data_IF_287344656452
#
_entry.id   IF_287344656452
#
_cell.length_a   1.000
_cell.length_b   1.000
_cell.length_c   1.000
_cell.angle_alpha   90.00
_cell.angle_beta   90.00
_cell.angle_gamma   90.00
#
_symmetry.space_group_name_H-M   'P 1'
#
loop_
_entity.id
_entity.type
_entity.pdbx_description
1 polymer ?
#
# COMPACT_ATOMS: atom_id res chain seq x y z
N UNK A 1 -10.14 5.18 -0.42
CA UNK A 1 -9.86 3.67 -1.21
C UNK A 1 -10.19 4.19 -2.79
N UNK A 2 -10.56 4.97 -3.39
CA UNK A 2 -10.76 4.98 -5.08
C UNK A 2 -9.23 4.86 -5.59
N UNK A 3 -8.45 5.99 -4.95
CA UNK A 3 -7.17 6.23 -6.06
C UNK A 3 -6.19 5.11 -5.45
N UNK A 4 -6.07 4.72 -4.16
CA UNK A 4 -5.38 3.22 -4.07
C UNK A 4 -5.80 2.39 -4.78
N UNK A 5 -6.79 1.93 -5.07
CA UNK A 5 -7.26 1.18 -6.24
C UNK A 5 -6.52 1.10 -7.74
N UNK A 6 -7.45 3.01 -8.24
CA UNK A 6 -6.51 3.24 -9.27
C UNK A 6 -4.73 2.95 -9.73
N UNK A 7 -4.16 3.46 -8.48
CA UNK A 7 -2.96 3.32 -8.50
C UNK A 7 -2.43 1.76 -8.67
N UNK A 8 -3.17 1.10 -7.65
CA UNK A 8 -2.54 -1.05 -7.97
C UNK A 8 -3.24 -0.81 -9.59
N UNK A 9 -3.98 -0.40 -9.95
CA UNK A 9 -4.40 -1.30 -11.36
C UNK A 9 -3.47 -0.37 -12.85
N UNK A 10 -3.09 0.57 -12.25
CA UNK A 10 -1.87 1.27 -13.21
C UNK A 10 -0.63 1.02 -12.66
N UNK A 11 -0.41 0.49 -11.53
CA UNK A 11 1.02 -0.17 -11.58
C UNK A 11 1.41 -1.22 -12.16
N UNK A 12 0.28 -2.20 -12.09
CA UNK A 12 0.16 -4.05 -12.76
C UNK A 12 0.11 -3.45 -14.21
N UNK A 13 -0.67 -2.40 -14.39
CA UNK A 13 -0.37 -2.04 -15.75
C UNK A 13 0.76 -2.04 -16.57
N UNK A 14 1.22 -0.95 -15.83
CA UNK A 14 2.67 -0.43 -16.62
C UNK A 14 3.57 -1.72 -16.52
N UNK A 15 3.78 -2.84 -16.15
CA UNK A 15 4.35 -4.37 -16.03
C UNK A 15 3.56 -5.18 -16.42
N UNK A 16 2.30 -5.07 -17.03
CA UNK A 16 1.91 -6.02 -18.12
C UNK A 16 1.68 -5.80 -19.58
N UNK A 17 1.45 -4.10 -20.02
CA UNK A 17 1.58 -3.27 -21.04
C UNK A 17 3.39 -2.75 -21.19
N UNK A 18 3.65 -2.77 -22.29
CA UNK A 18 4.98 -2.60 -22.37
C UNK A 18 4.82 -1.26 -22.72
N UNK A 19 4.00 -0.43 -23.39
CA UNK A 19 4.23 1.00 -23.69
C UNK A 19 4.32 1.61 -22.59
N UNK A 20 3.55 1.46 -21.19
CA UNK A 20 3.42 2.09 -20.21
C UNK A 20 4.81 2.03 -19.17
N UNK A 21 5.19 0.57 -19.66
CA UNK A 21 6.52 0.19 -18.51
C UNK A 21 7.91 1.62 -19.40
N UNK A 22 7.63 1.42 -20.93
CA UNK A 22 8.25 2.52 -22.03
C UNK A 22 8.32 4.08 -21.18
N UNK A 23 7.35 4.34 -20.77
CA UNK A 23 6.48 5.53 -20.12
C UNK A 23 7.23 5.88 -18.66
N UNK A 24 7.83 4.22 -18.03
CA UNK A 24 8.16 4.43 -16.48
C UNK A 24 9.40 4.82 -16.40
N UNK A 25 10.57 4.32 -17.96
CA UNK A 25 11.65 4.43 -18.18
C UNK A 25 11.89 5.85 -18.44
N UNK A 26 10.97 6.75 -19.59
CA UNK A 26 11.34 8.58 -19.82
C UNK A 26 11.47 9.29 -18.52
N UNK A 27 11.86 8.10 -17.34
CA UNK A 27 12.33 9.62 -15.80
C UNK A 27 10.65 10.25 -15.51
N UNK A 28 11.25 11.22 -15.09
CA UNK A 28 10.13 12.50 -14.30
C UNK A 28 8.97 12.33 -15.27
N UNK A 29 9.06 13.11 -16.67
CA UNK A 29 8.40 13.14 -17.62
C UNK A 29 6.61 11.84 -17.65
N UNK A 30 7.76 10.85 -17.75
CA UNK A 30 6.91 9.34 -17.52
C UNK A 30 6.17 9.42 -16.89
N UNK A 31 6.75 9.52 -15.32
CA UNK A 31 5.97 9.29 -13.93
C UNK A 31 4.53 10.18 -14.02
N UNK A 32 4.87 11.86 -14.37
CA UNK A 32 3.51 12.65 -14.29
C UNK A 32 2.58 11.96 -15.31
N UNK A 33 2.99 11.80 -16.68
CA UNK A 33 1.72 10.86 -17.49
C UNK A 33 0.85 9.93 -16.69
N UNK A 34 2.02 8.91 -16.06
CA UNK A 34 1.18 7.26 -15.02
C UNK A 34 0.59 8.51 -13.90
N UNK A 35 1.21 9.26 -13.47
CA UNK A 35 0.16 10.19 -12.42
C UNK A 35 -1.07 10.36 -12.90
N UNK A 36 -1.19 11.02 -14.20
CA UNK A 36 -2.56 11.60 -14.49
C UNK A 36 -3.17 10.52 -15.34
N UNK A 37 -2.61 9.18 -15.70
CA UNK A 37 -3.64 8.39 -16.23
C UNK A 37 -4.10 7.54 -14.39
N UNK A 38 -3.27 7.34 -13.14
CA UNK A 38 -4.34 6.89 -12.01
C UNK A 38 -5.22 8.43 -11.29
N UNK A 39 -5.31 9.55 -12.02
CA UNK A 39 -5.97 10.52 -11.34
C UNK A 39 -7.28 10.49 -12.22
N UNK A 40 -7.44 9.96 -13.41
CA UNK A 40 -8.33 9.90 -14.43
C UNK A 40 -9.22 8.37 -13.74
N UNK A 41 -8.30 7.14 -13.31
CA UNK A 41 -8.74 5.72 -13.22
C UNK A 41 -9.54 6.15 -11.61
N UNK A 42 -8.68 6.77 -10.92
CA UNK A 42 -9.56 7.43 -9.95
C UNK A 42 -10.63 7.99 -10.16
N UNK A 43 -11.03 9.25 -10.80
CA UNK A 43 -12.59 9.80 -10.72
C UNK A 43 -13.37 8.72 -11.23
N UNK A 44 -13.03 8.03 -12.06
CA UNK A 44 -13.79 6.80 -12.79
C UNK A 44 -14.14 5.83 -11.54
N UNK A 45 -13.27 5.36 -10.93
CA UNK A 45 -13.73 4.27 -9.95
C UNK A 45 -14.31 5.37 -8.89
N UNK A 46 -13.99 6.50 -8.12
CA UNK A 46 -15.03 7.33 -7.44
C UNK A 46 -16.22 7.10 -7.92
N UNK A 47 -16.35 7.45 -9.27
CA UNK A 47 -17.80 7.38 -9.35
C UNK A 47 -18.62 6.56 -9.06
N UNK A 48 -17.82 5.16 -9.71
CA UNK A 48 -18.93 3.65 -9.38
C UNK A 48 -18.90 3.25 -7.68
N UNK A 49 -17.99 3.80 -6.95
CA UNK A 49 -17.58 3.23 -5.73
C UNK A 49 -18.65 4.03 -5.18
N UNK A 50 -18.99 5.17 -5.56
CA UNK A 50 -19.95 6.62 -4.81
C UNK A 50 -21.16 6.10 -4.98
N UNK A 51 -21.87 5.39 -6.14
CA UNK A 51 -22.90 5.28 -6.84
C UNK A 51 -23.12 3.84 -6.08
N UNK A 52 -22.78 2.81 -5.83
CA UNK A 52 -22.86 1.72 -5.02
C UNK A 52 -23.50 2.01 -3.76
N UNK A 53 -22.25 3.03 -2.95
CA UNK A 53 -22.47 3.29 -1.52
C UNK A 53 -23.55 4.21 -1.55
N UNK A 54 -23.85 5.18 -2.51
CA UNK A 54 -25.15 6.05 -1.99
C UNK A 54 -26.52 5.09 -2.21
N UNK A 55 -26.11 3.73 -3.39
CA UNK A 55 -27.29 2.87 -3.50
C UNK A 55 -27.54 1.83 -2.13
N UNK A 56 -26.59 1.51 -1.57
CA UNK A 56 -26.64 0.73 -0.50
C UNK A 56 -26.70 1.16 1.05
N UNK A 57 -26.62 2.61 0.98
CA UNK A 57 -26.85 3.24 2.06
C UNK A 57 -28.39 3.48 2.77
N UNK A 58 -28.94 3.78 2.30
CA UNK A 58 -30.80 3.44 2.82
C UNK A 58 -31.21 2.34 3.21
N UNK A 59 -30.81 1.22 2.36
CA UNK A 59 -30.98 -0.05 2.27
C UNK A 59 -29.69 -0.46 3.67
N UNK A 60 -28.80 0.05 4.21
CA UNK A 60 -28.36 -0.63 5.46
C UNK A 60 -29.15 -0.61 6.63
N UNK A 61 -29.09 -1.54 7.90
CA UNK A 61 -29.68 -1.75 8.47
C UNK A 61 -28.94 -0.55 9.70
N UNK A 62 -30.21 -0.01 10.40
CA UNK A 62 -29.67 0.89 11.24
C UNK A 62 -29.62 2.05 10.52
N UNK A 63 -29.64 2.52 9.82
CA UNK A 63 -29.52 3.98 8.77
C UNK A 63 -30.79 4.24 7.79
N UNK A 64 -31.80 3.83 8.07
CA UNK A 64 -32.72 3.74 7.70
C UNK A 64 -33.36 5.06 7.52
N UNK A 65 -33.19 5.42 8.71
CA UNK A 65 -33.62 7.23 9.16
C UNK A 65 -33.12 8.02 9.00
N UNK A 66 -31.79 7.98 8.55
CA UNK A 66 -31.35 8.94 7.60
C UNK A 66 -31.10 9.64 6.47
N UNK A 67 -31.80 9.11 5.75
CA UNK A 67 -32.21 9.51 4.18
C UNK A 67 -33.47 9.70 4.34
N UNK A 68 -33.90 11.08 4.66
CA UNK A 68 -35.52 11.41 4.74
C UNK A 68 -36.44 11.62 3.46
N UNK A 69 -35.55 11.41 2.29
CA UNK A 69 -36.23 11.33 0.96
C UNK A 69 -35.06 10.52 0.16
N UNK A 70 -35.37 9.23 -0.01
CA UNK A 70 -34.71 8.46 -1.32
C UNK A 70 -35.15 8.97 -2.58
N UNK A 71 -34.67 10.04 -2.77
CA UNK A 71 -35.31 10.82 -4.82
C UNK A 71 -34.30 10.63 -5.13
N UNK A 72 -34.23 10.75 -6.61
CA UNK A 72 -32.99 11.10 -7.49
C UNK A 72 -32.14 12.34 -7.20
N UNK A 73 -32.55 13.32 -6.45
CA UNK A 73 -31.93 14.36 -5.79
C UNK A 73 -30.80 14.19 -4.84
N UNK A 74 -31.18 12.82 -3.55
CA UNK A 74 -30.55 12.29 -3.10
C UNK A 74 -29.30 11.50 -3.38
N UNK A 75 -29.34 10.91 -4.34
CA UNK A 75 -28.30 10.39 -5.02
C UNK A 75 -27.28 10.83 -6.11
N UNK A 76 -28.20 11.83 -6.99
CA UNK A 76 -26.72 12.52 -7.29
C UNK A 76 -25.87 13.21 -5.92
N UNK A 77 -26.56 14.29 -5.29
CA UNK A 77 -26.08 14.68 -4.23
C UNK A 77 -24.94 14.27 -3.39
N UNK A 78 -25.33 12.95 -2.73
CA UNK A 78 -24.45 11.58 -2.28
C UNK A 78 -23.16 11.56 -2.84
N UNK A 79 -23.53 10.86 -4.53
CA UNK A 79 -22.54 10.81 -5.41
C UNK A 79 -21.56 12.21 -5.75
N UNK A 80 -22.08 13.20 -6.01
CA UNK A 80 -20.89 14.33 -6.04
C UNK A 80 -20.16 14.85 -5.02
N UNK A 81 -20.99 14.53 -3.34
CA UNK A 81 -20.00 14.80 -2.65
C UNK A 81 -19.41 14.16 -2.13
N UNK A 82 -19.48 12.90 -2.34
CA UNK A 82 -18.22 11.54 -2.13
C UNK A 82 -17.28 12.01 -3.05
N UNK A 83 -17.11 12.03 -4.29
CA UNK A 83 -16.73 11.66 -5.44
C UNK A 83 -15.77 13.16 -5.09
N UNK A 84 -16.49 14.10 -5.17
CA UNK A 84 -15.74 15.57 -4.95
C UNK A 84 -14.57 15.91 -3.49
N UNK A 85 -15.13 15.32 -2.11
CA UNK A 85 -14.91 14.89 -1.18
C UNK A 85 -13.03 13.91 -1.40
N UNK A 86 -13.46 12.73 -2.29
CA UNK A 86 -12.45 11.92 -2.64
C UNK A 86 -11.48 12.48 -3.78
N UNK A 87 -11.76 13.38 -4.54
CA UNK A 87 -10.67 14.34 -5.22
C UNK A 87 -10.36 15.24 -4.94
N UNK A 88 -10.72 15.71 -4.23
CA UNK A 88 -10.44 16.51 -3.02
C UNK A 88 -9.05 16.19 -2.04
N UNK A 89 -9.59 15.24 -1.63
CA UNK A 89 -8.32 14.38 -0.87
C UNK A 89 -7.17 14.07 -1.48
N UNK A 90 -7.42 13.41 -2.52
CA UNK A 90 -6.06 13.17 -3.83
C UNK A 90 -5.55 14.68 -3.75
N UNK A 91 -6.29 15.27 -4.63
CA UNK A 91 -5.70 16.68 -4.66
C UNK A 91 -4.48 17.03 -3.47
N UNK A 92 -5.13 17.07 -2.07
CA UNK A 92 -4.40 17.28 -1.03
C UNK A 92 -3.29 16.64 -0.78
N UNK A 93 -3.20 14.90 -1.38
CA UNK A 93 -2.11 13.89 -1.33
C UNK A 93 -0.83 14.33 -2.48
N UNK A 94 -1.46 15.03 -3.84
CA UNK A 94 -0.16 15.17 -4.42
C UNK A 94 0.57 16.79 -4.10
N UNK A 95 0.07 17.81 -3.76
CA UNK A 95 0.39 18.64 -3.24
C UNK A 95 1.25 18.64 -1.88
N UNK A 96 0.76 17.83 -0.78
CA UNK A 96 1.90 17.05 0.40
C UNK A 96 2.81 16.60 -0.61
N UNK A 97 2.85 15.72 -1.21
CA UNK A 97 3.73 14.84 -2.38
C UNK A 97 4.83 15.84 -3.14
N UNK A 98 4.47 17.43 -3.21
CA UNK A 98 5.08 18.15 -4.20
C UNK A 98 6.19 19.12 -3.20
N UNK A 99 5.08 19.38 -2.09
CA UNK A 99 5.79 20.39 -0.95
C UNK A 99 6.62 19.53 -0.04
N UNK A 100 6.09 18.41 0.31
CA UNK A 100 6.67 17.95 1.16
C UNK A 100 7.74 16.84 1.50
N UNK A 101 7.95 16.22 2.60
CA UNK A 101 8.99 15.14 2.86
C UNK A 101 8.10 13.70 3.07
N UNK A 102 8.15 13.10 1.46
CA UNK A 102 7.50 11.66 1.24
C UNK A 102 6.26 11.55 0.35
N UNK A 103 5.73 10.58 0.63
CA UNK A 103 4.36 9.89 -0.08
C UNK A 103 3.03 10.49 0.47
N UNK A 104 2.55 11.63 -0.23
CA UNK A 104 1.15 12.44 0.61
C UNK A 104 -0.20 11.81 0.96
N UNK A 105 0.25 10.72 0.02
CA UNK A 105 -1.34 9.80 0.08
C UNK A 105 -0.89 9.02 1.23
N UNK A 106 0.27 8.27 1.63
CA UNK A 106 0.57 7.51 2.79
C UNK A 106 0.60 7.93 3.33
N UNK A 107 0.50 9.41 3.68
CA UNK A 107 0.35 10.40 5.50
C UNK A 107 -0.90 10.84 5.23
N UNK A 108 -1.72 11.04 4.43
CA UNK A 108 -3.44 10.79 4.44
C UNK A 108 -3.44 9.60 5.31
N UNK A 109 -3.79 8.54 4.71
CA UNK A 109 -3.89 7.35 5.16
C UNK A 109 -3.39 6.70 7.00
N UNK A 110 -2.27 7.45 6.81
CA UNK A 110 -2.06 7.85 8.22
C UNK A 110 -2.28 8.57 9.25
N UNK A 111 -2.77 9.49 8.91
CA UNK A 111 -3.32 10.10 9.67
C UNK A 111 -4.99 9.94 9.85
N UNK A 112 -5.40 9.35 9.32
CA UNK A 112 -6.79 8.55 8.85
C UNK A 112 -6.68 7.45 10.22
N UNK A 113 -5.90 6.78 9.90
CA UNK A 113 -5.32 5.55 10.80
C UNK A 113 -5.20 6.20 12.36
N UNK A 114 -4.58 6.65 12.16
CA UNK A 114 -4.35 7.39 13.72
C UNK A 114 -5.05 8.20 14.46
N UNK A 115 -6.21 8.92 13.92
CA UNK A 115 -7.40 9.96 14.27
C UNK A 115 -8.07 9.23 14.70
N UNK A 116 -8.08 7.16 14.45
CA UNK A 116 -9.24 6.54 15.50
C UNK A 116 -8.71 5.71 16.68
N UNK A 117 -7.00 6.53 16.68
CA UNK A 117 -6.65 5.95 18.03
C UNK A 117 -6.94 6.40 19.45
N UNK A 118 -7.14 7.04 19.73
CA UNK A 118 -7.78 8.46 20.55
C UNK A 118 -8.65 7.78 21.19
N UNK A 119 -10.05 7.67 20.19
CA UNK A 119 -10.62 7.19 20.75
C UNK A 119 -11.38 5.75 20.99
N UNK A 120 -10.24 4.94 20.52
CA UNK A 120 -10.47 3.65 20.77
C UNK A 120 -9.96 3.18 21.71
N UNK A 121 -8.72 3.79 22.35
CA UNK A 121 -7.95 3.74 23.78
C UNK A 121 -9.23 4.31 24.87
N UNK A 122 -9.81 5.60 24.49
CA UNK A 122 -10.85 6.21 25.53
C UNK A 122 -11.75 5.20 25.77
N UNK A 123 -12.34 4.14 24.86
CA UNK A 123 -13.16 3.69 25.04
C UNK A 123 -12.72 2.20 25.51
N UNK A 124 -11.74 1.92 25.31
CA UNK A 124 -10.73 0.54 26.27
C UNK A 124 -10.62 1.10 27.62
N UNK A 125 -10.28 2.09 27.66
CA UNK A 125 -9.94 2.68 29.58
C UNK A 125 -11.51 2.90 30.04
N UNK A 126 -12.50 3.67 29.25
CA UNK A 126 -14.12 3.16 29.74
C UNK A 126 -14.35 1.77 30.24
N UNK A 127 -14.36 0.89 29.31
CA UNK A 127 -14.48 -0.26 29.33
C UNK A 127 -14.03 -1.24 30.65
N UNK A 128 -12.56 -0.59 30.77
CA UNK A 128 -12.12 -0.87 31.87
C UNK A 128 -12.32 -0.75 32.86
N UNK A 129 -12.92 0.37 33.07
CA UNK A 129 -13.46 1.08 34.64
C UNK A 129 -14.82 0.65 34.60
N UNK A 130 -15.58 0.13 33.52
CA UNK A 130 -17.19 -0.39 33.88
C UNK A 130 -17.28 -1.55 34.73
N UNK A 131 -15.67 -2.61 34.52
CA UNK A 131 -15.55 -4.24 35.16
C UNK A 131 -15.39 -4.97 33.92
N UNK A 132 -16.19 -4.58 32.68
CA UNK A 132 -16.00 -5.47 31.46
C UNK A 132 -15.17 -6.11 30.93
N UNK A 133 -13.99 -5.43 31.10
CA UNK A 133 -12.63 -5.86 31.24
C UNK A 133 -11.87 -6.23 32.30
N UNK A 134 -11.21 -6.99 32.47
CA UNK A 134 -9.98 -7.12 33.48
C UNK A 134 -8.88 -6.61 32.85
N UNK A 135 -8.64 -5.94 33.84
CA UNK A 135 -7.24 -4.96 33.92
C UNK A 135 -6.17 -5.98 33.46
N UNK A 136 -6.23 -7.44 33.98
CA UNK A 136 -4.72 -8.24 33.85
C UNK A 136 -4.64 -8.56 31.73
N UNK A 137 -5.76 -8.66 30.92
CA UNK A 137 -6.35 -8.68 29.79
C UNK A 137 -5.81 -6.99 29.01
N UNK A 138 -6.39 -5.80 29.96
CA UNK A 138 -5.36 -4.49 29.19
C UNK A 138 -3.72 -4.69 29.33
N UNK A 139 -3.53 -5.01 30.50
CA UNK A 139 -1.84 -5.44 30.18
C UNK A 139 -1.53 -5.96 29.28
N UNK A 140 -2.07 -7.07 29.13
CA UNK A 140 -1.51 -8.07 27.62
C UNK A 140 -1.49 -7.31 26.75
N UNK A 141 -2.74 -6.94 26.35
CA UNK A 141 -3.08 -6.22 25.02
C UNK A 141 -1.87 -4.68 25.10
N UNK A 142 -1.39 -4.36 25.85
CA UNK A 142 -0.49 -3.42 25.81
C UNK A 142 1.23 -3.64 25.38
N UNK A 143 1.05 -4.95 26.38
CA UNK A 143 2.75 -5.61 26.05
C UNK A 143 2.68 -6.40 24.48
N UNK A 144 1.55 -6.99 24.50
CA UNK A 144 1.16 -7.18 23.02
C UNK A 144 1.24 -6.03 21.96
N UNK A 145 0.58 -4.92 21.78
CA UNK A 145 0.92 -3.97 20.87
C UNK A 145 2.66 -3.45 20.95
N UNK A 146 3.24 -3.39 22.06
CA UNK A 146 4.40 -2.94 22.28
C UNK A 146 5.49 -3.80 21.94
N UNK A 147 5.20 -4.88 21.57
CA UNK A 147 5.89 -6.65 21.29
C UNK A 147 6.15 -6.31 19.49
N UNK A 148 4.55 -6.26 19.33
CA UNK A 148 4.44 -6.52 17.32
C UNK A 148 5.16 -5.40 16.96
N UNK A 149 5.07 -3.96 17.24
CA UNK A 149 5.22 -2.73 17.14
C UNK A 149 6.59 -2.54 16.80
N UNK A 150 7.79 -2.98 18.23
CA UNK A 150 9.12 -3.86 18.34
C UNK A 150 9.58 -4.41 17.14
N UNK A 151 8.74 -5.72 17.31
CA UNK A 151 9.38 -6.76 15.89
C UNK A 151 9.31 -6.33 14.67
N UNK A 152 8.12 -5.30 14.15
CA UNK A 152 8.22 -4.59 12.99
C UNK A 152 9.12 -3.68 12.87
N UNK A 153 9.63 -2.67 13.62
CA UNK A 153 10.58 -1.68 13.52
C UNK A 153 11.89 -2.38 13.54
N UNK A 154 12.26 -3.68 14.29
CA UNK A 154 13.82 -4.61 13.59
C UNK A 154 13.33 -5.04 12.17
N UNK A 155 12.29 -5.78 11.80
CA UNK A 155 12.36 -6.34 10.55
C UNK A 155 12.51 -5.55 9.53
N UNK A 156 12.09 -4.19 9.60
CA UNK A 156 11.68 -3.02 8.35
C UNK A 156 13.24 -2.21 8.50
N UNK A 157 14.23 -2.22 10.01
CA UNK A 157 15.42 -1.62 10.02
C UNK A 157 16.69 -2.45 9.49
N UNK A 158 16.22 -3.87 9.80
CA UNK A 158 16.93 -4.95 8.86
C UNK A 158 17.52 -4.26 7.85
N UNK A 159 18.47 -4.31 7.57
CA UNK A 159 19.51 -4.06 6.27
C UNK A 159 20.73 -5.14 6.03
N UNK A 160 20.77 -5.89 5.17
CA UNK A 160 22.02 -6.70 4.40
C UNK A 160 22.70 -5.81 3.44
N UNK A 161 24.19 -5.18 4.34
CA UNK A 161 24.92 -4.31 3.48
C UNK A 161 25.77 -5.15 2.65
N UNK A 162 25.99 -4.74 1.08
CA UNK A 162 26.51 -5.18 -0.03
C UNK A 162 27.74 -4.32 0.41
N UNK A 163 28.90 -4.67 0.41
CA UNK A 163 30.37 -3.68 0.21
C UNK A 163 30.57 -3.65 -1.58
N UNK A 164 30.49 -2.30 -1.70
CA UNK A 164 30.82 -1.88 -3.01
C UNK A 164 32.51 -0.93 -2.98
N UNK A 165 33.02 -1.19 -3.81
CA UNK A 165 34.28 -0.24 -4.23
C UNK A 165 33.89 0.63 -5.33
N UNK A 166 33.95 1.93 -5.11
CA UNK A 166 34.37 2.47 -6.34
C UNK A 166 35.68 2.54 -7.49
N UNK A 167 35.80 2.63 -8.63
CA UNK A 167 37.01 2.27 -9.15
C UNK A 167 38.17 3.55 -8.85
N UNK A 168 39.04 3.14 -8.61
CA UNK A 168 40.33 3.71 -8.75
C UNK A 168 40.47 5.23 -9.69
N UNK A 169 40.13 6.58 -9.22
CA UNK A 169 40.31 7.85 -10.08
C UNK A 169 41.68 7.85 -9.91
N UNK A 170 43.02 7.33 -11.22
CA UNK A 170 44.29 8.17 -11.35
C UNK A 170 44.14 9.19 -11.89
N UNK A 171 44.59 10.18 -11.13
CA UNK A 171 45.00 11.79 -11.38
C UNK A 171 46.58 11.90 -11.97
N UNK A 172 46.80 11.70 -12.38
CA UNK A 172 48.09 12.19 -12.85
C UNK A 172 48.97 11.09 -12.57
N UNK A 173 50.06 11.29 -11.49
CA UNK A 173 50.98 10.39 -9.92
C UNK A 173 50.31 10.05 -9.04
N UNK A 174 49.23 10.50 -8.75
CA UNK A 174 48.38 10.06 -7.93
C UNK A 174 47.22 9.31 -8.07
N UNK A 175 47.57 8.07 -6.61
CA UNK A 175 46.40 7.16 -7.08
C UNK A 175 45.03 7.61 -6.25
N UNK A 176 44.32 8.13 -6.00
CA UNK A 176 43.20 8.58 -4.78
C UNK A 176 42.68 6.95 -3.94
N UNK A 177 42.46 6.69 -2.81
CA UNK A 177 42.08 5.46 -2.25
C UNK A 177 40.65 4.92 -2.74
N UNK A 178 40.75 3.76 -2.80
CA UNK A 178 39.49 3.19 -3.51
C UNK A 178 38.61 3.63 -2.13
N UNK A 179 37.45 4.94 -2.25
CA UNK A 179 36.36 4.43 -1.14
C UNK A 179 35.34 3.26 -1.48
N UNK A 180 35.31 2.87 -0.03
CA UNK A 180 34.59 1.25 0.11
C UNK A 180 33.39 2.14 0.63
N UNK A 181 32.13 1.99 0.31
CA UNK A 181 30.45 2.30 0.55
C UNK A 181 29.81 0.84 0.44
N UNK A 182 28.78 1.11 1.35
CA UNK A 182 27.87 -0.02 1.37
C UNK A 182 26.68 0.20 0.34
N UNK A 183 25.98 -0.89 -0.70
CA UNK A 183 24.60 -0.53 -0.80
C UNK A 183 23.56 -1.56 -0.16
N UNK A 184 22.64 -0.75 0.67
CA UNK A 184 22.09 -0.98 1.92
C UNK A 184 20.60 -1.74 0.47
N UNK A 185 20.48 -3.20 0.99
CA UNK A 185 19.26 -3.98 0.68
C UNK A 185 18.48 -3.89 2.23
N UNK A 186 17.36 -3.57 2.09
CA UNK A 186 16.82 -4.08 3.04
C UNK A 186 16.29 -5.19 3.36
N UNK A 187 15.29 -6.08 4.42
CA UNK A 187 14.72 -7.30 4.13
C UNK A 187 13.35 -7.33 3.33
N UNK A 188 12.72 -6.15 3.74
CA UNK A 188 11.30 -5.69 3.27
C UNK A 188 11.97 -4.33 2.54
N UNK A 189 11.73 -4.59 1.04
CA UNK A 189 12.00 -3.35 -0.08
C UNK A 189 10.53 -3.06 0.17
N UNK A 190 9.22 -3.52 -0.08
CA UNK A 190 8.06 -3.37 -0.20
C UNK A 190 7.17 -2.11 0.67
N UNK A 191 7.95 -2.68 2.00
CA UNK A 191 7.30 -1.56 2.94
C UNK A 191 6.19 -1.45 3.32
N UNK A 192 4.91 -1.10 3.26
CA UNK A 192 3.32 -1.12 3.66
C UNK A 192 2.39 -1.14 2.71
N UNK A 193 3.05 -0.69 1.23
CA UNK A 193 1.92 -1.05 -0.18
C UNK A 193 1.49 -2.22 0.14
N UNK A 194 2.26 -3.76 0.05
CA UNK A 194 1.46 -4.66 -0.01
C UNK A 194 0.33 -5.07 0.77
N UNK A 195 0.42 -4.53 2.37
CA UNK A 195 -0.57 -4.98 3.04
C UNK A 195 -1.85 -3.95 2.93
N UNK A 196 -1.74 -2.70 2.24
CA UNK A 196 -2.94 -2.21 1.10
C UNK A 196 -3.50 -2.68 0.48
N UNK A 197 -2.97 -3.49 -0.65
CA UNK A 197 -3.16 -3.99 -1.54
C UNK A 197 -3.58 -5.10 -1.39
N UNK A 198 -3.26 -6.18 -0.21
CA UNK A 198 -4.34 -7.24 0.78
C UNK A 198 -5.74 -7.01 0.44
N UNK A 199 -5.46 -5.56 1.51
CA UNK A 199 -6.65 -5.05 2.11
C UNK A 199 -7.88 -4.16 0.83
N UNK A 200 -7.19 -3.89 -0.11
CA UNK A 200 -8.07 -3.27 -1.32
C UNK A 200 -8.96 -4.27 -1.53
N UNK A 201 -7.85 -5.63 -2.28
CA UNK A 201 -8.87 -6.67 -2.72
C UNK A 201 -9.74 -7.61 -1.94
N UNK A 202 -9.47 -7.59 -1.07
CA UNK A 202 -10.20 -8.47 0.16
C UNK A 202 -11.52 -7.74 0.23
N UNK A 203 -11.83 -6.14 0.35
CA UNK A 203 -12.59 -5.67 1.03
C UNK A 203 -13.40 -5.13 -0.77
N UNK A 204 -12.90 -5.46 -1.79
CA UNK A 204 -13.36 -5.40 -3.19
C UNK A 204 -14.74 -6.35 -3.44
N UNK A 205 -14.90 -7.71 -3.58
CA UNK A 205 -16.03 -8.76 -3.34
C UNK A 205 -16.83 -8.16 -1.62
N UNK A 206 -16.17 -7.57 -0.90
CA UNK A 206 -17.47 -6.99 0.54
C UNK A 206 -18.33 -6.18 -0.26
N UNK A 207 -17.74 -5.21 -0.92
CA UNK A 207 -18.34 -4.57 -1.67
C UNK A 207 -19.27 -4.47 -2.31
N UNK A 208 -18.62 -5.29 -3.31
CA UNK A 208 -20.38 -5.85 -4.18
C UNK A 208 -21.10 -6.46 -3.79
N UNK A 209 -21.09 -7.29 -2.87
CA UNK A 209 -21.95 -8.02 -2.11
C UNK A 209 -23.06 -7.26 -1.42
N UNK A 210 -22.11 -5.93 -0.54
CA UNK A 210 -23.44 -5.11 -0.03
C UNK A 210 -24.09 -3.98 -0.83
N UNK A 211 -23.51 -3.48 -2.27
CA UNK A 211 -24.19 -3.53 -3.20
C UNK A 211 -25.79 -4.38 -3.97
N UNK A 212 -25.38 -5.01 -4.36
CA UNK A 212 -25.98 -6.29 -4.65
C UNK A 212 -26.70 -7.66 -4.08
N UNK A 213 -26.04 -8.05 -2.83
CA UNK A 213 -26.88 -8.86 -1.86
C UNK A 213 -27.95 -8.44 -1.43
N UNK A 214 -28.78 -7.91 -1.51
CA UNK A 214 -30.06 -7.46 -1.38
C UNK A 214 -31.11 -8.15 -1.99
N UNK A 215 -30.56 -8.67 -3.53
CA UNK A 215 -31.38 -9.47 -4.12
C UNK A 215 -31.89 -10.56 -3.79
N UNK A 216 -33.09 -11.46 -4.01
CA UNK A 216 -33.48 -12.47 -3.92
C UNK A 216 -33.36 -13.30 -5.14
N UNK A 217 -31.68 -14.08 -4.94
CA UNK A 217 -31.30 -15.06 -5.32
C UNK A 217 -29.73 -14.98 -4.94
N UNK A 218 -29.48 -14.36 -4.13
CA UNK A 218 -27.75 -14.69 -4.28
C UNK A 218 -27.46 -14.54 -2.95
N UNK A 219 -27.96 -16.22 -2.14
CA UNK A 219 -27.58 -15.99 -1.05
C UNK A 219 -26.28 -16.59 -0.56
N UNK A 220 -25.95 -17.38 -1.85
CA UNK A 220 -24.12 -18.03 -2.15
C UNK A 220 -23.49 -16.37 -1.96
N UNK A 221 -23.45 -15.14 -2.48
CA UNK A 221 -22.72 -13.82 -1.91
C UNK A 221 -22.69 -13.29 -0.43
N UNK A 222 -24.49 -13.43 0.62
CA UNK A 222 -24.39 -13.52 1.55
C UNK A 222 -23.66 -14.22 2.31
N UNK A 223 -23.63 -15.46 2.20
CA UNK A 223 -22.47 -16.23 2.79
C UNK A 223 -21.12 -16.32 2.64
N UNK A 224 -20.85 -15.66 1.14
CA UNK A 224 -19.66 -15.26 1.36
C UNK A 224 -18.44 -14.15 2.02
N UNK A 225 -20.03 -12.92 1.66
CA UNK A 225 -19.64 -12.10 2.72
C UNK A 225 -19.41 -11.92 4.15
N UNK A 226 -20.35 -13.36 5.09
CA UNK A 226 -20.24 -13.97 6.14
C UNK A 226 -19.14 -14.47 6.21
N UNK A 227 -18.41 -14.93 5.80
CA UNK A 227 -17.14 -15.36 5.93
C UNK A 227 -15.61 -14.62 5.36
N UNK A 228 -16.19 -13.22 4.74
CA UNK A 228 -15.22 -12.43 4.41
C UNK A 228 -14.91 -11.44 5.13
N UNK A 229 -16.10 -11.07 6.81
CA UNK A 229 -16.07 -10.44 7.80
C UNK A 229 -14.86 -10.28 8.28
N UNK A 230 -13.99 -9.57 8.83
CA UNK A 230 -13.43 -9.01 10.40
C UNK A 230 -13.29 -10.02 10.95
N UNK A 231 -12.82 -10.59 11.51
CA UNK A 231 -12.49 -11.88 12.38
C UNK A 231 -12.95 -13.29 12.48
N UNK A 232 -13.74 -13.46 11.36
CA UNK A 232 -13.64 -14.49 10.86
C UNK A 232 -12.37 -15.39 10.47
N UNK A 233 -11.85 -16.42 10.90
CA UNK A 233 -10.82 -17.30 10.85
C UNK A 233 -10.42 -17.73 9.28
N UNK A 234 -11.44 -17.54 8.02
CA UNK A 234 -11.32 -17.63 6.68
C UNK A 234 -10.97 -16.46 6.30
N UNK A 235 -11.06 -15.50 6.69
CA UNK A 235 -10.93 -13.95 6.54
C UNK A 235 -9.70 -13.57 6.99
N UNK A 236 -8.89 -14.04 7.71
CA UNK A 236 -7.34 -13.89 8.72
C UNK A 236 -6.75 -14.89 8.30
N UNK A 237 -6.93 -16.21 7.36
CA UNK A 237 -5.98 -16.56 6.56
C UNK A 237 -5.96 -16.40 5.15
N UNK A 238 -7.00 -15.73 4.35
CA UNK A 238 -7.24 -14.95 3.03
C UNK A 238 -6.41 -13.98 3.35
N UNK A 239 -6.07 -12.91 4.41
CA UNK A 239 -5.68 -11.90 4.09
C UNK A 239 -4.15 -12.11 4.45
N UNK A 240 -3.56 -13.05 5.61
CA UNK A 240 -2.37 -13.32 6.14
C UNK A 240 -1.75 -13.90 4.23
N UNK A 241 -2.73 -14.31 3.79
CA UNK A 241 -1.80 -15.12 2.17
C UNK A 241 -1.76 -14.23 1.34
N UNK A 242 -2.87 -13.39 1.01
CA UNK A 242 -3.01 -12.19 -0.23
C UNK A 242 -1.45 -11.23 0.63
N UNK A 243 -0.79 -11.41 2.05
CA UNK A 243 -0.37 -10.21 2.18
C UNK A 243 1.57 -10.58 2.16
N UNK A 244 1.27 -12.06 2.28
CA UNK A 244 2.35 -12.44 2.00
C UNK A 244 2.87 -12.83 0.33
N UNK A 245 2.00 -12.78 -0.28
CA UNK A 245 1.91 -12.88 -1.75
C UNK A 245 2.02 -11.84 -2.15
N UNK A 246 1.70 -10.81 -2.17
CA UNK A 246 1.72 -9.36 -2.46
C UNK A 246 2.87 -8.71 -1.69
N UNK A 247 3.65 -9.00 -1.07
CA UNK A 247 5.01 -8.67 -0.34
C UNK A 247 6.08 -9.15 -1.21
N UNK A 248 6.28 -10.66 -1.52
CA UNK A 248 6.81 -10.90 -2.44
C UNK A 248 6.66 -10.63 -3.48
N UNK A 249 5.55 -10.89 -4.06
CA UNK A 249 5.10 -10.07 -5.45
C UNK A 249 5.73 -9.08 -6.21
N UNK A 250 5.36 -7.88 -4.92
CA UNK A 250 5.86 -6.52 -4.83
C UNK A 250 7.36 -5.88 -5.04
N UNK A 251 7.60 -6.99 -3.87
CA UNK A 251 9.11 -6.86 -3.82
C UNK A 251 10.23 -7.17 -5.70
N UNK A 252 10.09 -8.47 -6.01
CA UNK A 252 10.36 -8.84 -7.18
C UNK A 252 9.61 -8.05 -8.13
N UNK A 253 8.89 -7.26 -8.28
CA UNK A 253 8.58 -6.15 -9.36
C UNK A 253 9.06 -4.88 -9.17
N UNK A 254 9.37 -4.48 -8.56
CA UNK A 254 10.05 -2.92 -7.94
C UNK A 254 11.35 -3.48 -7.92
N UNK A 255 12.20 -4.27 -7.55
CA UNK A 255 13.73 -4.61 -7.43
C UNK A 255 14.15 -5.31 -8.62
N UNK A 256 14.76 -4.68 -9.43
CA UNK A 256 15.55 -5.40 -10.51
C UNK A 256 17.05 -5.44 -10.18
N UNK A 257 17.38 -7.02 -10.43
CA UNK A 257 18.95 -7.08 -9.44
C UNK A 257 19.75 -6.45 -10.93
N UNK A 258 19.27 -6.90 -12.65
CA UNK A 258 20.01 -6.33 -13.57
C UNK A 258 20.47 -5.04 -14.04
N UNK A 259 19.03 -4.50 -13.73
CA UNK A 259 19.00 -2.64 -13.62
C UNK A 259 19.89 -1.97 -12.51
N UNK A 260 20.04 -2.80 -11.43
CA UNK A 260 20.88 -2.32 -9.99
C UNK A 260 22.51 -2.40 -10.50
N UNK A 261 22.57 -3.75 -11.07
CA UNK A 261 24.00 -4.24 -11.54
C UNK A 261 25.02 -3.19 -12.85
N UNK A 262 23.72 -2.86 -13.56
CA UNK A 262 24.12 -1.80 -14.55
C UNK A 262 24.26 -0.58 -14.28
N UNK A 263 23.25 0.18 -13.20
CA UNK A 263 23.51 1.30 -12.81
C UNK A 263 24.98 1.50 -11.39
N UNK A 264 25.13 0.55 -10.76
CA UNK A 264 26.80 -0.02 -10.26
C UNK A 264 27.43 0.05 -11.03
N UNK A 265 27.29 -0.29 -12.44
CA UNK A 265 28.57 -0.34 -13.28
C UNK A 265 28.57 1.03 -14.10
N UNK A 266 27.97 1.72 -14.30
CA UNK A 266 27.74 3.09 -14.94
C UNK A 266 27.93 3.95 -13.39
N UNK A 267 27.79 4.06 -12.18
CA UNK A 267 28.41 4.89 -11.14
C UNK A 267 29.85 4.56 -11.01
N UNK A 268 30.56 3.69 -11.71
CA UNK A 268 31.86 2.89 -11.57
C UNK A 268 32.36 2.55 -10.17
N UNK A 269 31.31 1.72 -9.74
CA UNK A 269 31.16 1.34 -8.30
C UNK A 269 31.23 -0.39 -8.93
N UNK A 270 32.04 -1.51 -8.03
CA UNK A 270 32.25 -2.80 -8.52
C UNK A 270 32.00 -3.48 -7.26
N UNK A 271 31.27 -4.69 -6.99
CA UNK A 271 30.95 -5.36 -5.63
C UNK A 271 32.43 -6.30 -6.23
N UNK A 272 33.19 -6.18 -4.89
CA UNK A 272 34.55 -7.01 -4.84
C UNK A 272 34.77 -8.37 -5.22
N UNK A 273 35.68 -8.85 -6.36
CA UNK A 273 35.54 -10.78 -6.36
C UNK A 273 34.28 -10.56 -7.20
N UNK A 274 33.97 -10.20 -7.64
CA UNK A 274 32.53 -9.88 -8.67
C UNK A 274 32.64 -9.43 -9.89
N UNK A 275 32.54 -9.82 -11.14
CA UNK A 275 33.01 -9.25 -12.94
C UNK A 275 31.63 -8.09 -12.78
N UNK A 276 31.46 -7.27 -12.93
CA UNK A 276 30.94 -6.12 -13.30
C UNK A 276 29.62 -5.97 -14.63
N UNK A 277 28.62 -6.53 -13.99
CA UNK A 277 27.24 -6.94 -15.60
C UNK A 277 26.35 -8.11 -14.69
N UNK A 278 26.40 -8.94 -15.25
CA UNK A 278 25.51 -9.95 -15.37
C UNK A 278 26.42 -10.65 -14.21
N UNK A 279 27.35 -10.88 -13.52
CA UNK A 279 27.81 -11.61 -12.59
C UNK A 279 27.05 -10.70 -11.37
N UNK A 280 27.46 -9.54 -11.10
CA UNK A 280 27.19 -9.13 -10.18
C UNK A 280 25.42 -8.82 -10.19
N UNK A 281 24.52 -9.29 -10.92
CA UNK A 281 23.03 -8.84 -11.09
C UNK A 281 22.76 -10.46 -10.08
N UNK A 282 23.45 -11.75 -10.86
CA UNK A 282 23.02 -12.91 -10.20
C UNK A 282 23.45 -12.54 -8.87
N UNK A 283 24.46 -12.29 -8.08
CA UNK A 283 25.18 -11.97 -6.92
C UNK A 283 24.16 -11.29 -6.25
N UNK A 284 23.48 -10.48 -6.17
CA UNK A 284 22.42 -9.44 -5.81
C UNK A 284 21.07 -10.36 -6.03
N UNK A 285 20.76 -11.26 -6.64
CA UNK A 285 19.56 -11.63 -7.03
C UNK A 285 19.82 -12.94 -5.53
N UNK A 286 20.84 -14.07 -5.96
CA UNK A 286 20.82 -15.07 -4.60
C UNK A 286 20.86 -14.18 -3.18
N UNK A 287 21.17 -12.87 -3.07
CA UNK A 287 21.55 -12.31 -1.85
C UNK A 287 19.87 -12.05 -1.32
N UNK A 288 19.35 -11.75 -2.15
CA UNK A 288 17.34 -11.80 -2.03
C UNK A 288 17.03 -12.27 -1.52
N UNK A 289 16.85 -13.56 -3.01
CA UNK A 289 16.23 -14.59 -2.55
C UNK A 289 16.72 -15.63 -1.45
N UNK A 290 17.99 -16.12 -0.96
CA UNK A 290 18.19 -16.21 0.25
C UNK A 290 18.21 -15.70 1.79
#
# INVERSE_FOLDING_TARGET
MPYISASIIVQLLTVVYQPLAELKKEGESGRRKISQYTRYGTLVLAIFQSIGIATGLPNMPGMQGLVINPGFAFYFTAVVSLVTGTMFLMWLGEQITERGIGNGISIIIFAGIVAGLPPAIAHTIEQARQGDLHFLLLLLVAVLVFAVTFFVVFVERGQRRIVVNYAKRQQGRRVYAAQSTHLPLKVNMAGVIPAIFASSIILFPATITSWFGGGTGWNWLTTISLYLQPGQPLYVLLYASAIIFFCFFYTALVFNPRETADNLKKSGAFVPGIRPGEQTAKYIDKVMTA
#
